data_IF_259857014739
#
_entry.id   IF_259857014739
#
_cell.length_a   1.000
_cell.length_b   1.000
_cell.length_c   1.000
_cell.angle_alpha   90.00
_cell.angle_beta   90.00
_cell.angle_gamma   90.00
#
_symmetry.space_group_name_H-M   'P 1'
#
loop_
_entity.id
_entity.type
_entity.pdbx_description
1 polymer ?
#
# COMPACT_ATOMS: atom_id res chain seq x y z
N UNK A 1 3.57 -11.22 -14.88
CA UNK A 1 3.34 -12.38 -14.48
C UNK A 1 3.51 -13.20 -15.59
N UNK A 2 4.43 -14.16 -14.52
CA UNK A 2 5.05 -15.26 -14.97
C UNK A 2 4.21 -16.66 -14.62
N UNK A 3 3.99 -17.57 -16.08
CA UNK A 3 3.35 -18.62 -15.70
C UNK A 3 1.76 -19.03 -14.66
N UNK A 4 1.08 -17.46 -15.16
CA UNK A 4 -0.13 -17.21 -14.68
C UNK A 4 -0.32 -16.83 -13.34
N UNK A 5 0.35 -17.15 -12.37
CA UNK A 5 0.13 -15.91 -11.29
C UNK A 5 1.12 -14.90 -10.61
N UNK A 6 -0.02 -14.13 -10.34
CA UNK A 6 1.24 -12.86 -9.85
C UNK A 6 1.89 -12.79 -8.47
N UNK A 7 3.23 -12.65 -8.97
CA UNK A 7 4.27 -12.68 -8.11
C UNK A 7 5.34 -11.70 -7.74
N UNK A 8 6.22 -11.42 -6.52
CA UNK A 8 6.75 -10.84 -6.51
C UNK A 8 8.65 -11.41 -6.92
N UNK A 9 8.42 -10.25 -7.61
CA UNK A 9 10.39 -10.92 -8.12
C UNK A 9 11.18 -9.16 -8.18
N UNK A 10 12.63 -10.00 -8.52
CA UNK A 10 13.14 -9.10 -8.16
C UNK A 10 14.23 -9.30 -9.12
N UNK A 11 14.93 -7.84 -10.05
CA UNK A 11 15.98 -8.26 -11.02
C UNK A 11 17.15 -7.08 -10.71
N UNK A 12 17.86 -6.93 -11.44
CA UNK A 12 19.09 -5.63 -11.08
C UNK A 12 18.71 -4.92 -12.30
N UNK A 13 18.93 -3.77 -12.30
CA UNK A 13 18.92 -2.62 -13.02
C UNK A 13 19.27 -2.67 -14.36
N UNK A 14 20.47 -3.40 -14.38
CA UNK A 14 21.05 -3.54 -15.48
C UNK A 14 20.66 -4.23 -16.43
N UNK A 15 19.58 -5.27 -16.08
CA UNK A 15 18.80 -6.17 -16.24
C UNK A 15 19.56 -7.66 -15.67
N UNK A 16 18.52 -8.64 -16.58
CA UNK A 16 19.17 -10.08 -16.07
C UNK A 16 17.64 -10.94 -16.23
N UNK A 17 18.20 -12.00 -15.18
CA UNK A 17 17.15 -13.09 -15.00
C UNK A 17 16.52 -12.32 -14.09
N UNK A 18 15.09 -12.05 -14.29
CA UNK A 18 14.43 -11.88 -12.65
C UNK A 18 14.41 -13.36 -11.47
N UNK A 19 14.24 -12.72 -10.56
CA UNK A 19 14.84 -14.08 -9.31
C UNK A 19 13.11 -13.56 -8.71
N UNK A 20 12.18 -14.80 -8.34
CA UNK A 20 11.07 -15.53 -8.01
C UNK A 20 11.13 -14.74 -6.53
N UNK A 21 10.68 -13.73 -5.66
CA UNK A 21 10.26 -14.04 -4.34
C UNK A 21 9.45 -14.78 -3.54
N UNK A 22 8.06 -14.73 -3.86
CA UNK A 22 7.00 -15.39 -3.67
C UNK A 22 6.53 -16.46 -4.46
N UNK A 23 5.85 -17.72 -3.22
CA UNK A 23 5.26 -19.17 -4.47
C UNK A 23 3.92 -19.20 -4.11
N UNK A 24 3.11 -18.24 -3.35
CA UNK A 24 1.74 -18.20 -2.81
C UNK A 24 0.99 -18.54 -3.90
N UNK A 25 -0.37 -19.44 -4.20
CA UNK A 25 -0.85 -19.56 -5.54
C UNK A 25 -1.60 -18.47 -5.34
N UNK A 26 -1.92 -17.45 -6.51
CA UNK A 26 -2.76 -15.86 -6.40
C UNK A 26 -3.96 -16.54 -6.71
N UNK A 27 -4.90 -15.82 -6.67
CA UNK A 27 -6.31 -16.09 -7.24
C UNK A 27 -6.84 -16.43 -8.47
N UNK A 28 -5.98 -16.23 -9.51
CA UNK A 28 -5.95 -16.97 -10.82
C UNK A 28 -5.87 -15.69 -11.60
N UNK A 29 -5.98 -15.88 -12.83
CA UNK A 29 -5.85 -14.96 -14.18
C UNK A 29 -7.09 -13.42 -14.03
N UNK A 30 -8.07 -13.66 -12.81
CA UNK A 30 -8.39 -12.42 -13.45
C UNK A 30 -8.44 -11.45 -11.84
N UNK A 31 -8.15 -10.12 -11.86
CA UNK A 31 -7.95 -9.16 -10.85
C UNK A 31 -9.86 -9.61 -10.03
N UNK A 32 -9.34 -10.36 -8.35
CA UNK A 32 -10.65 -9.93 -8.10
C UNK A 32 -11.14 -8.34 -7.67
N UNK A 33 -12.44 -8.18 -7.37
CA UNK A 33 -13.33 -6.78 -6.91
C UNK A 33 -12.23 -5.48 -6.70
N UNK A 34 -11.23 -6.41 -5.69
CA UNK A 34 -10.57 -5.51 -4.51
C UNK A 34 -9.20 -5.24 -5.49
N UNK A 35 -8.99 -5.32 -6.48
CA UNK A 35 -7.21 -5.27 -7.26
C UNK A 35 -6.80 -6.59 -6.87
N UNK A 36 -5.47 -6.48 -7.67
CA UNK A 36 -4.16 -7.57 -8.15
C UNK A 36 -3.68 -7.85 -6.62
N UNK A 37 -3.80 -9.41 -6.50
CA UNK A 37 -2.81 -10.34 -5.50
C UNK A 37 -1.53 -9.75 -5.55
N UNK A 38 -0.40 -10.07 -4.73
CA UNK A 38 0.74 -9.83 -4.94
C UNK A 38 1.23 -8.31 -5.13
N UNK A 39 0.48 -7.33 -5.33
CA UNK A 39 0.87 -6.12 -5.50
C UNK A 39 2.05 -5.05 -4.63
N UNK A 40 3.33 -5.13 -5.71
CA UNK A 40 4.31 -4.16 -4.93
C UNK A 40 3.97 -2.84 -5.05
N UNK A 41 4.28 -2.68 -3.75
CA UNK A 41 3.96 -1.11 -2.98
C UNK A 41 5.57 -0.02 -3.31
N UNK A 42 6.82 -0.79 -3.24
CA UNK A 42 7.93 -0.40 -2.48
C UNK A 42 9.28 -0.92 -2.36
N UNK A 43 10.16 -0.79 -1.69
CA UNK A 43 11.23 -1.14 -1.20
C UNK A 43 10.98 -0.47 0.86
N UNK A 44 11.77 -1.64 1.68
CA UNK A 44 11.62 -0.91 2.92
C UNK A 44 12.70 -0.11 2.71
N UNK A 45 13.07 1.11 3.84
CA UNK A 45 14.09 2.15 3.99
C UNK A 45 15.11 2.07 3.67
N UNK A 46 15.89 0.62 3.86
CA UNK A 46 17.35 -0.30 4.07
C UNK A 46 17.62 -0.89 2.91
N UNK A 47 16.48 -0.59 2.19
CA UNK A 47 16.67 -1.76 0.81
C UNK A 47 16.93 -3.25 0.60
N UNK A 48 16.27 -3.65 2.00
CA UNK A 48 16.47 -5.27 1.90
C UNK A 48 15.50 -6.07 1.97
N UNK A 49 14.39 -5.56 1.74
CA UNK A 49 12.92 -6.33 1.66
C UNK A 49 11.83 -5.26 0.63
N UNK A 50 11.33 -6.07 0.30
CA UNK A 50 9.96 -5.73 -0.60
C UNK A 50 8.87 -5.25 0.14
N UNK A 51 8.25 -4.20 0.18
CA UNK A 51 6.91 -4.26 0.31
C UNK A 51 6.19 -4.38 -0.42
N UNK A 52 5.02 -5.15 -0.40
CA UNK A 52 4.09 -5.46 -1.09
C UNK A 52 2.77 -5.97 -0.58
N UNK A 53 1.19 -5.59 -0.92
CA UNK A 53 0.32 -5.85 -0.72
C UNK A 53 -0.39 -7.56 -1.00
N UNK A 54 -0.81 -8.41 0.03
CA UNK A 54 -1.32 -9.71 -1.06
C UNK A 54 -3.06 -9.66 -0.02
N UNK A 55 -3.70 -10.88 -0.36
CA UNK A 55 -4.94 -10.93 -0.09
C UNK A 55 -4.35 -13.20 0.20
N UNK A 56 -3.16 -12.89 0.77
CA UNK A 56 -3.22 -14.49 1.30
C UNK A 56 -3.50 -15.09 2.44
N UNK A 57 -3.74 -14.16 3.33
CA UNK A 57 -4.22 -14.44 4.89
C UNK A 57 -5.60 -14.38 5.00
N UNK A 58 -6.30 -13.85 3.37
CA UNK A 58 -7.65 -13.67 3.60
C UNK A 58 -8.36 -14.79 3.43
N UNK A 59 -9.35 -15.14 5.27
CA UNK A 59 -10.20 -16.33 5.46
C UNK A 59 -11.30 -16.29 4.93
N UNK A 60 -11.63 -15.63 3.40
CA UNK A 60 -13.03 -16.15 2.90
C UNK A 60 -14.19 -14.81 3.71
N UNK A 61 -13.94 -14.45 4.51
CA UNK A 61 -14.75 -12.87 5.05
C UNK A 61 -14.23 -12.04 5.03
N UNK A 62 -12.60 -12.27 5.05
CA UNK A 62 -12.25 -10.81 5.05
C UNK A 62 -11.46 -10.42 3.63
N UNK A 63 -12.26 -10.08 2.91
CA UNK A 63 -11.20 -9.64 1.10
C UNK A 63 -10.65 -9.43 1.05
N UNK A 64 -9.98 -8.28 1.90
CA UNK A 64 -8.98 -6.85 2.48
C UNK A 64 -7.98 -7.51 2.18
N UNK A 65 -6.98 -6.79 1.58
CA UNK A 65 -5.61 -6.99 1.37
C UNK A 65 -4.61 -6.89 3.12
N UNK A 66 -3.70 -7.25 3.11
CA UNK A 66 -2.66 -7.24 3.88
C UNK A 66 -1.42 -6.53 3.32
N UNK A 67 -0.78 -5.83 3.97
CA UNK A 67 0.94 -5.53 3.56
C UNK A 67 1.75 -6.68 4.37
N UNK A 68 3.01 -7.08 3.34
CA UNK A 68 3.79 -7.75 4.01
C UNK A 68 5.27 -7.43 3.46
N UNK A 69 6.02 -7.70 3.66
CA UNK A 69 7.83 -7.59 3.38
C UNK A 69 8.47 -9.08 2.63
N UNK A 70 9.10 -8.80 2.01
CA UNK A 70 9.87 -10.11 1.66
C UNK A 70 10.83 -9.75 1.06
N UNK A 71 12.32 -10.95 1.98
CA UNK A 71 13.23 -10.38 1.60
C UNK A 71 14.11 -10.06 0.63
N UNK A 72 14.92 -9.72 -0.54
CA UNK A 72 15.18 -8.95 -1.34
C UNK A 72 16.18 -10.59 -2.16
N UNK A 73 16.85 -10.85 -1.02
CA UNK A 73 17.43 -12.01 -1.32
C UNK A 73 16.90 -13.60 -1.13
N UNK A 74 15.61 -13.78 -0.69
CA UNK A 74 14.73 -14.35 -0.75
C UNK A 74 14.47 -15.06 0.81
N UNK A 75 13.20 -15.94 1.02
CA UNK A 75 13.02 -16.29 2.14
C UNK A 75 11.53 -15.92 2.21
N UNK A 76 10.97 -16.30 3.69
CA UNK A 76 9.07 -16.01 3.88
C UNK A 76 8.77 -14.39 3.72
N UNK A 77 7.91 -14.50 3.09
CA UNK A 77 7.07 -13.38 3.63
C UNK A 77 6.60 -13.03 4.76
N UNK A 78 6.53 -12.11 5.47
CA UNK A 78 6.15 -11.18 6.66
C UNK A 78 4.89 -10.28 6.57
N UNK A 79 4.05 -10.60 7.33
CA UNK A 79 2.82 -10.30 7.36
C UNK A 79 3.31 -8.78 8.28
N UNK A 80 2.73 -7.47 7.86
CA UNK A 80 2.76 -6.73 8.65
C UNK A 80 2.06 -6.48 10.13
N UNK A 81 2.06 -5.66 11.20
CA UNK A 81 1.15 -5.59 12.11
C UNK A 81 -0.08 -5.44 12.05
N UNK A 82 -1.08 -4.71 10.86
CA UNK A 82 -2.33 -4.00 10.53
C UNK A 82 -2.72 -4.89 9.85
N UNK A 83 -4.15 -4.93 10.65
CA UNK A 83 -4.72 -6.00 10.63
C UNK A 83 -5.67 -6.29 8.54
N UNK A 84 -5.98 -5.21 8.10
CA UNK A 84 -6.12 -4.54 7.11
C UNK A 84 -4.89 -3.19 6.44
N UNK A 85 -5.13 -3.34 5.73
CA UNK A 85 -3.97 -2.24 4.51
C UNK A 85 -4.26 -3.00 3.28
N UNK A 86 -3.88 -1.89 2.66
CA UNK A 86 -4.32 -1.72 0.98
C UNK A 86 -2.85 -1.14 0.68
N UNK A 87 -2.67 0.15 0.33
CA UNK A 87 -2.01 0.83 -0.53
C UNK A 87 -1.31 1.12 0.90
N UNK A 88 0.55 0.92 1.20
CA UNK A 88 1.27 1.89 2.03
C UNK A 88 2.71 2.28 1.55
N UNK A 89 3.41 3.19 2.30
CA UNK A 89 5.21 3.00 2.29
C UNK A 89 5.62 3.52 2.85
N UNK A 90 6.62 3.10 3.58
CA UNK A 90 7.57 3.45 5.25
C UNK A 90 8.17 4.72 5.22
N UNK A 91 8.18 5.36 6.05
CA UNK A 91 8.86 6.25 6.71
C UNK A 91 10.28 6.41 6.27
N UNK A 92 11.40 6.90 6.01
CA UNK A 92 12.54 7.32 5.59
C UNK A 92 13.74 6.26 6.42
N UNK A 93 13.05 6.68 8.43
CA UNK A 93 13.57 5.91 9.12
C UNK A 93 13.05 4.73 9.52
N UNK A 94 12.18 3.53 8.68
CA UNK A 94 11.40 2.40 8.99
C UNK A 94 11.15 2.27 10.08
N UNK A 95 10.19 3.91 10.76
CA UNK A 95 9.98 3.54 11.87
C UNK A 95 8.27 3.65 11.84
N UNK A 96 7.65 4.00 10.52
CA UNK A 96 6.01 4.43 10.54
C UNK A 96 6.02 3.76 9.33
N UNK A 97 4.61 3.80 9.10
CA UNK A 97 3.67 3.48 7.40
C UNK A 97 2.79 4.35 7.24
N UNK A 98 2.81 5.12 6.26
CA UNK A 98 1.64 5.47 5.80
C UNK A 98 0.83 4.94 4.93
N UNK A 99 -0.28 4.58 5.06
CA UNK A 99 -1.51 3.84 4.72
C UNK A 99 -2.61 3.51 4.23
N UNK A 100 -3.49 2.79 3.88
CA UNK A 100 -4.66 3.16 3.39
C UNK A 100 -5.14 1.59 3.98
N UNK A 101 -6.38 1.28 5.00
CA UNK A 101 -6.73 0.35 5.65
C UNK A 101 -7.71 -0.80 4.45
N UNK A 102 -8.60 0.27 3.73
CA UNK A 102 -8.75 -0.32 2.79
C UNK A 102 -8.55 -0.15 1.03
N UNK A 103 -8.55 -0.65 0.30
CA UNK A 103 -7.79 -1.11 -1.18
C UNK A 103 -9.67 -0.93 -1.70
N UNK A 104 -9.24 0.13 -3.20
CA UNK A 104 -10.19 0.04 -4.01
C UNK A 104 -9.72 0.32 -5.40
N UNK A 105 -9.03 -0.58 -5.91
CA UNK A 105 -8.28 -0.02 -7.38
C UNK A 105 -9.36 0.39 -8.41
N UNK A 106 -10.41 -0.45 -8.22
CA UNK A 106 -11.38 -1.05 -9.41
C UNK A 106 -12.72 -0.46 -9.00
N UNK A 107 -12.93 0.78 -8.25
CA UNK A 107 -14.51 1.46 -8.12
C UNK A 107 -15.28 1.82 -9.30
N UNK A 108 -16.58 1.86 -9.38
CA UNK A 108 -17.38 2.31 -10.11
C UNK A 108 -17.49 3.62 -9.66
N UNK A 109 -17.32 4.20 -8.85
CA UNK A 109 -18.21 5.39 -8.61
C UNK A 109 -17.00 6.70 -8.48
N UNK A 110 -17.49 7.79 -8.65
CA UNK A 110 -16.67 9.22 -8.21
C UNK A 110 -17.80 9.75 -7.27
N UNK A 111 -16.54 10.76 -6.69
CA UNK A 111 -17.04 11.75 -5.19
C UNK A 111 -17.95 11.17 -4.77
N UNK A 112 -17.96 9.61 -3.86
CA UNK A 112 -18.30 9.03 -2.91
C UNK A 112 -18.01 9.31 -1.57
N UNK A 113 -19.26 9.65 -0.79
CA UNK A 113 -18.78 9.92 0.49
C UNK A 113 -19.55 9.00 1.06
N UNK A 114 -18.71 8.13 2.21
CA UNK A 114 -19.31 6.96 3.22
C UNK A 114 -18.30 6.23 3.52
N UNK A 115 -18.36 5.19 4.07
CA UNK A 115 -17.75 3.84 4.52
C UNK A 115 -16.86 3.34 3.60
N UNK A 116 -16.47 3.09 2.45
CA UNK A 116 -15.59 2.93 1.36
C UNK A 116 -14.54 4.10 0.61
N UNK A 117 -15.19 5.11 1.19
CA UNK A 117 -13.98 5.86 0.77
C UNK A 117 -12.40 5.57 1.92
N UNK A 118 -11.52 5.97 0.97
CA UNK A 118 -10.42 5.53 1.39
C UNK A 118 -10.18 6.55 2.36
N UNK A 119 -9.61 6.25 2.95
CA UNK A 119 -8.77 7.37 4.21
C UNK A 119 -6.98 6.75 4.43
N UNK A 120 -6.54 7.84 5.17
CA UNK A 120 -5.32 7.74 4.57
C UNK A 120 -4.86 8.05 6.76
N UNK A 121 -4.07 6.63 7.09
CA UNK A 121 -3.37 6.33 8.84
C UNK A 121 -2.02 6.32 8.39
N UNK A 122 -0.95 7.02 9.23
CA UNK A 122 0.27 6.75 10.08
C UNK A 122 0.26 5.43 11.46
N UNK A 123 0.67 4.60 11.23
CA UNK A 123 1.07 3.10 11.88
C UNK A 123 2.42 3.13 12.52
N UNK A 124 2.29 3.51 13.56
CA UNK A 124 3.94 3.12 14.27
C UNK A 124 3.93 2.02 14.58
N UNK A 125 5.14 1.41 14.30
CA UNK A 125 5.49 0.19 14.02
C UNK A 125 6.53 -0.50 15.76
N UNK A 126 6.59 0.50 16.38
CA UNK A 126 6.93 0.39 17.74
C UNK A 126 5.95 0.21 18.98
N UNK A 127 4.68 1.02 18.84
CA UNK A 127 3.71 1.46 19.42
C UNK A 127 2.38 0.41 19.03
N UNK A 128 2.03 0.08 18.20
CA UNK A 128 1.44 -0.83 17.13
C UNK A 128 -0.61 0.72 17.50
N UNK A 129 0.32 1.89 17.74
CA UNK A 129 -0.78 3.04 17.37
C UNK A 129 -0.87 3.29 15.68
N UNK A 130 -2.48 3.45 15.41
CA UNK A 130 -2.47 4.00 14.00
C UNK A 130 -3.47 5.15 14.15
N UNK A 131 -2.71 6.01 13.72
CA UNK A 131 -3.69 7.58 13.40
C UNK A 131 -3.94 7.99 12.15
N UNK A 132 -4.87 8.39 11.91
CA UNK A 132 -5.24 9.00 10.77
C UNK A 132 -4.90 10.18 10.39
N UNK A 133 -4.61 10.73 9.32
CA UNK A 133 -4.36 12.01 8.96
C UNK A 133 -5.09 12.44 7.00
N UNK A 134 -4.81 13.60 7.30
CA UNK A 134 -5.24 14.86 6.23
C UNK A 134 -6.96 13.97 5.60
N UNK A 135 -7.54 14.13 6.99
CA UNK A 135 -8.78 13.49 6.79
C UNK A 135 -9.74 14.21 5.89
N UNK A 136 -10.59 13.58 4.97
CA UNK A 136 -11.75 14.46 4.67
C UNK A 136 -13.05 13.66 3.96
N UNK A 137 -14.22 14.07 3.71
CA UNK A 137 -15.10 13.21 3.79
C UNK A 137 -15.12 12.39 1.96
N UNK A 138 -13.83 12.72 1.89
CA UNK A 138 -13.77 11.80 0.03
C UNK A 138 -12.84 10.62 -0.01
N UNK A 139 -11.77 10.78 -0.64
CA UNK A 139 -11.43 9.90 -0.62
C UNK A 139 -9.55 10.27 -0.51
N UNK A 140 -8.85 10.06 -0.04
CA UNK A 140 -7.28 9.86 0.15
C UNK A 140 -6.40 8.47 0.19
N UNK A 141 -6.02 8.28 -0.90
CA UNK A 141 -5.24 6.83 -1.36
C UNK A 141 -3.66 7.20 -1.90
N UNK A 142 -3.14 5.95 -2.05
CA UNK A 142 -2.01 5.87 -2.67
C UNK A 142 -0.88 6.78 -2.36
N UNK A 143 -0.71 6.81 -0.83
CA UNK A 143 0.28 7.34 0.11
C UNK A 143 1.66 6.83 -0.27
N UNK A 144 2.64 7.86 -0.57
CA UNK A 144 4.35 7.66 -0.94
C UNK A 144 4.85 8.76 -0.02
N UNK A 145 5.72 8.05 0.73
CA UNK A 145 6.67 9.10 2.25
C UNK A 145 7.89 8.93 1.65
N UNK A 146 8.11 10.52 0.86
CA UNK A 146 9.21 10.84 0.72
C UNK A 146 9.85 12.16 1.14
N UNK A 147 11.12 12.19 2.44
CA UNK A 147 11.53 12.78 2.55
C UNK A 147 10.87 13.13 4.16
N UNK A 148 10.53 14.56 4.10
CA UNK A 148 9.73 14.89 5.29
C UNK A 148 7.86 14.46 5.44
N UNK A 149 7.92 14.62 4.11
CA UNK A 149 6.62 14.65 3.65
C UNK A 149 5.64 13.35 2.81
N UNK A 150 4.45 13.39 3.13
CA UNK A 150 3.53 11.83 2.67
C UNK A 150 2.87 12.98 1.69
N UNK A 151 2.93 12.24 0.38
CA UNK A 151 1.92 12.26 -1.15
C UNK A 151 1.04 11.85 -1.17
N UNK A 152 0.12 12.11 -1.54
CA UNK A 152 -0.82 11.25 -2.19
C UNK A 152 -2.18 11.88 -2.81
N UNK A 153 -3.14 10.90 -3.34
CA UNK A 153 -4.07 11.10 -4.24
C UNK A 153 -5.36 11.69 -3.34
N UNK A 154 -6.10 12.51 -3.93
CA UNK A 154 -7.63 12.92 -3.15
C UNK A 154 -7.97 13.42 -3.68
N UNK A 155 -9.65 13.53 -4.36
CA UNK A 155 -10.57 13.44 -4.86
C UNK A 155 -11.60 14.45 -3.45
N UNK A 156 -11.18 15.45 -2.43
CA UNK A 156 -11.91 16.27 -2.16
C UNK A 156 -12.30 17.31 -2.04
N UNK A 157 -11.48 17.97 -3.74
CA UNK A 157 -12.43 19.68 -4.15
C UNK A 157 -13.01 19.08 -5.53
N UNK A 158 -13.47 17.93 -5.52
CA UNK A 158 -14.28 17.23 -6.68
C UNK A 158 -13.27 16.26 -7.89
N UNK A 159 -12.38 16.49 -7.46
CA UNK A 159 -11.34 15.75 -8.80
C UNK A 159 -9.79 15.08 -8.08
N UNK A 160 -9.59 14.11 -8.69
CA UNK A 160 -8.78 13.49 -7.91
C UNK A 160 -7.22 14.32 -8.44
N UNK A 161 -6.29 14.80 -7.59
CA UNK A 161 -5.30 15.58 -7.39
C UNK A 161 -4.57 15.19 -6.58
N UNK A 162 -3.24 15.55 -6.62
CA UNK A 162 -2.25 15.54 -5.81
C UNK A 162 -1.84 16.60 -4.14
N UNK A 163 -1.45 15.79 -3.52
CA UNK A 163 -1.49 16.52 -2.12
C UNK A 163 -0.37 16.10 -1.26
N UNK A 164 0.41 17.21 -0.55
CA UNK A 164 0.96 16.14 0.34
C UNK A 164 0.64 16.81 1.91
N UNK A 165 1.38 15.80 2.87
CA UNK A 165 0.65 16.35 4.44
C UNK A 165 2.25 16.14 5.00
N UNK A 166 1.89 17.03 5.72
CA UNK A 166 3.48 17.31 6.80
C UNK A 166 3.22 16.83 8.35
N UNK A 167 4.04 15.90 8.54
CA UNK A 167 4.05 14.85 9.85
C UNK A 167 4.19 16.14 11.11
N UNK A 168 4.82 16.77 10.99
CA UNK A 168 5.51 17.72 11.91
C UNK A 168 4.29 18.79 11.96
N UNK A 169 3.75 19.31 11.29
CA UNK A 169 2.84 20.75 11.35
C UNK A 169 1.68 20.53 11.10
N UNK A 170 0.82 18.91 10.50
CA UNK A 170 0.00 18.67 10.42
C UNK A 170 -1.04 18.97 9.34
N UNK A 171 0.00 19.74 8.78
CA UNK A 171 -0.61 21.09 7.52
C UNK A 171 -0.66 20.19 6.32
N UNK A 172 -1.59 20.05 5.20
CA UNK A 172 -2.08 19.72 4.13
C UNK A 172 -1.90 20.82 3.44
N UNK A 173 -1.06 20.47 1.73
CA UNK A 173 -0.91 21.18 0.49
C UNK A 173 -1.77 20.73 -0.43
N UNK A 174 -1.99 20.92 -1.16
CA UNK A 174 -2.60 21.10 -2.64
C UNK A 174 -1.39 21.30 -3.50
N UNK A 175 -1.08 20.49 -4.62
CA UNK A 175 -0.16 20.47 -5.66
C UNK A 175 -0.44 20.60 -7.30
N UNK A 176 -1.75 19.77 -7.11
CA UNK A 176 -2.35 20.32 -8.56
C UNK A 176 -3.62 20.21 -8.42
#
# INVERSE_FOLDING_TARGET
QYEGDEQVYVMPAEGGQPKQLTYYPARGPFPPRGGYDNQVMGWTPDGASILFRSQRDADGIRSEGQLFTVPAKGGLAKALPMPTSGAGDFSPDGKRIAYSPLFRDFRTWKRYEGGWAQDLYVYDLATNDAKPFATSPRTERDPMWIGDAVYFSSDRDGTLNLYSWDPKTDAVAKLT
#
